data_IF_072952679861
#
_entry.id   IF_072952679861
#
_cell.length_a   1.000
_cell.length_b   1.000
_cell.length_c   1.000
_cell.angle_alpha   90.00
_cell.angle_beta   90.00
_cell.angle_gamma   90.00
#
_symmetry.space_group_name_H-M   'P 1'
#
loop_
_entity.id
_entity.type
_entity.pdbx_description
1 polymer ?
#
# COMPACT_ATOMS: atom_id res chain seq x y z
N UNK A 1 2.94 2.64 7.46
CA UNK A 1 2.55 4.13 7.47
C UNK A 1 1.38 4.31 7.61
N UNK A 2 1.10 5.73 8.25
CA UNK A 2 -0.48 5.82 8.54
C UNK A 2 -1.38 6.84 6.91
N UNK A 3 -1.90 6.72 7.30
CA UNK A 3 -2.99 7.47 5.51
C UNK A 3 -2.56 8.52 5.74
N UNK A 4 -2.35 9.35 6.93
CA UNK A 4 -1.70 10.78 7.07
C UNK A 4 -1.03 10.99 6.38
N UNK A 5 0.01 10.38 6.79
CA UNK A 5 1.80 10.09 6.33
C UNK A 5 1.85 10.56 4.87
N UNK A 6 0.71 9.26 3.99
CA UNK A 6 1.09 9.01 2.98
C UNK A 6 0.54 9.63 2.15
N UNK A 7 -0.42 10.93 2.30
CA UNK A 7 -1.43 11.93 1.76
C UNK A 7 -0.15 13.20 1.60
N UNK A 8 0.91 13.11 2.21
CA UNK A 8 2.05 13.57 2.55
C UNK A 8 3.00 13.67 1.03
N UNK A 9 2.48 12.32 0.71
CA UNK A 9 3.52 11.80 -0.75
C UNK A 9 3.38 12.37 -1.80
N UNK A 10 3.99 12.58 -3.04
CA UNK A 10 3.55 12.68 -4.24
C UNK A 10 3.05 11.30 -4.72
N UNK A 11 2.80 11.42 -6.40
CA UNK A 11 1.89 10.26 -6.73
C UNK A 11 3.40 9.36 -6.94
N UNK A 12 4.50 9.83 -7.50
CA UNK A 12 6.06 8.92 -7.89
C UNK A 12 5.81 8.48 -6.32
N UNK A 13 5.93 8.61 -5.19
CA UNK A 13 6.60 8.02 -4.02
C UNK A 13 5.30 7.45 -3.49
N UNK A 14 4.35 7.63 -3.41
CA UNK A 14 3.32 6.03 -3.34
C UNK A 14 3.04 5.17 -4.19
N UNK A 15 3.76 5.79 -5.68
CA UNK A 15 4.36 4.44 -6.19
C UNK A 15 5.25 3.65 -6.03
N UNK A 16 6.00 4.02 -5.55
CA UNK A 16 7.55 3.11 -5.04
C UNK A 16 6.97 2.79 -3.65
N UNK A 17 6.30 3.46 -2.76
CA UNK A 17 6.07 2.78 -1.42
C UNK A 17 4.91 1.07 -1.38
N UNK A 18 3.92 1.59 -3.02
CA UNK A 18 3.42 0.32 -3.14
C UNK A 18 4.41 -0.28 -3.81
N UNK A 19 4.98 -0.23 -4.48
CA UNK A 19 6.10 -1.51 -4.98
C UNK A 19 6.91 -2.05 -3.87
N UNK A 20 7.40 -1.13 -3.17
CA UNK A 20 7.96 -1.87 -1.92
C UNK A 20 6.81 -2.68 -0.81
N UNK A 21 6.18 -2.69 -0.61
CA UNK A 21 5.24 -3.00 0.08
C UNK A 21 4.69 -4.51 -0.72
N UNK A 22 4.55 -4.22 -1.93
CA UNK A 22 4.23 -5.69 -2.97
C UNK A 22 5.23 -6.50 -2.59
N UNK A 23 6.96 -6.13 -2.61
CA UNK A 23 7.78 -7.20 -2.56
C UNK A 23 7.82 -8.02 -1.33
N UNK A 24 7.59 -6.88 -0.37
CA UNK A 24 7.35 -7.33 1.31
C UNK A 24 6.41 -8.12 1.34
N UNK A 25 5.53 -8.12 0.50
CA UNK A 25 4.38 -9.18 1.11
C UNK A 25 4.51 -10.35 0.40
N UNK A 26 5.04 -10.19 -0.60
CA UNK A 26 5.41 -11.38 -1.68
C UNK A 26 6.58 -12.38 -0.73
N UNK A 27 7.60 -11.71 -0.32
CA UNK A 27 8.27 -12.31 0.32
C UNK A 27 7.70 -13.17 1.43
N UNK A 28 6.85 -12.01 2.40
CA UNK A 28 6.26 -12.52 3.50
C UNK A 28 5.30 -13.93 2.95
N UNK A 29 4.42 -13.77 2.03
CA UNK A 29 3.94 -15.21 1.26
C UNK A 29 4.93 -16.35 0.92
N UNK A 30 6.06 -15.78 0.73
CA UNK A 30 6.88 -16.82 0.08
C UNK A 30 7.27 -17.73 1.69
N UNK A 31 7.34 -17.15 2.52
CA UNK A 31 8.15 -17.37 4.24
C UNK A 31 6.92 -18.28 4.34
N UNK A 32 5.93 -17.70 4.70
CA UNK A 32 4.56 -18.37 5.02
C UNK A 32 4.33 -19.53 4.31
N UNK A 33 4.28 -20.05 3.15
CA UNK A 33 4.12 -21.23 2.10
C UNK A 33 5.41 -22.20 2.66
N UNK A 34 6.65 -21.44 3.07
CA UNK A 34 7.66 -23.11 3.34
C UNK A 34 7.75 -23.37 4.70
N UNK A 35 7.11 -22.28 5.42
CA UNK A 35 6.84 -22.38 6.83
C UNK A 35 7.67 -21.63 7.46
N UNK A 36 8.60 -20.98 6.79
CA UNK A 36 9.85 -20.37 7.54
C UNK A 36 9.01 -18.95 8.65
N UNK A 37 7.58 -18.63 8.27
CA UNK A 37 6.90 -17.34 8.85
C UNK A 37 6.55 -17.79 9.95
N UNK A 38 6.79 -17.18 11.11
CA UNK A 38 6.31 -17.80 12.69
C UNK A 38 5.41 -17.03 12.81
N UNK A 39 5.02 -15.50 12.85
CA UNK A 39 4.37 -14.51 13.14
C UNK A 39 3.50 -13.90 11.29
N UNK A 40 1.99 -14.54 10.94
CA UNK A 40 1.59 -13.78 10.26
C UNK A 40 0.81 -12.15 10.62
N UNK A 41 0.76 -11.84 11.71
CA UNK A 41 0.61 -10.38 11.77
C UNK A 41 1.59 -9.56 11.00
N UNK A 42 2.81 -9.94 10.58
CA UNK A 42 3.67 -9.20 9.16
C UNK A 42 2.59 -9.14 8.02
N UNK A 43 2.28 -10.38 7.67
CA UNK A 43 1.56 -10.55 6.25
C UNK A 43 0.29 -9.65 6.68
N UNK A 44 -0.64 -9.54 7.50
CA UNK A 44 -1.66 -9.04 7.72
C UNK A 44 -1.50 -7.59 7.68
N UNK A 45 -0.28 -7.11 8.34
CA UNK A 45 0.21 -5.64 8.33
C UNK A 45 0.54 -4.71 6.92
N UNK A 46 1.48 -6.12 5.92
CA UNK A 46 1.57 -5.27 4.34
C UNK A 46 0.27 -4.97 3.70
N UNK A 47 -0.57 -6.74 3.85
CA UNK A 47 -1.44 -5.97 3.01
C UNK A 47 -2.55 -4.67 3.60
N UNK A 48 -2.30 -4.74 4.81
CA UNK A 48 -3.22 -3.41 4.84
C UNK A 48 -2.42 -1.78 4.67
N UNK A 49 -1.13 -1.98 5.35
CA UNK A 49 -0.44 -0.87 4.15
C UNK A 49 -0.68 -0.50 2.43
N UNK A 50 -0.77 -1.67 1.78
CA UNK A 50 -0.90 -1.77 0.56
C UNK A 50 -2.91 -0.94 0.32
N UNK A 51 -3.35 -1.83 0.73
CA UNK A 51 -4.98 -1.39 0.66
C UNK A 51 -5.14 0.48 1.06
N UNK A 52 -4.00 0.84 2.50
CA UNK A 52 -3.51 2.25 2.29
C UNK A 52 -3.41 3.03 1.12
N UNK A 53 -2.74 2.64 0.63
CA UNK A 53 -1.97 3.04 -0.40
C UNK A 53 -2.43 3.22 -1.13
N UNK A 54 -3.54 2.29 -1.99
CA UNK A 54 -4.52 2.40 -2.89
C UNK A 54 -5.55 3.08 -2.47
N UNK A 55 -6.24 3.46 -1.20
CA UNK A 55 -6.90 4.23 -1.00
C UNK A 55 -6.98 5.77 -1.06
N UNK A 56 -5.33 6.29 -0.34
CA UNK A 56 -5.19 7.61 -1.02
C UNK A 56 -4.66 7.87 -2.44
N UNK A 57 -4.43 6.69 -3.58
CA UNK A 57 -4.56 7.03 -4.92
C UNK A 57 -5.62 7.24 -5.59
N UNK A 58 -6.59 6.54 -4.78
CA UNK A 58 -8.24 6.72 -5.07
C UNK A 58 -9.05 7.65 -5.24
N UNK A 59 -8.70 7.57 -3.63
CA UNK A 59 -9.21 9.70 -3.38
C UNK A 59 -8.58 10.98 -4.41
N UNK A 60 -7.13 10.60 -4.54
CA UNK A 60 -6.42 11.72 -5.50
C UNK A 60 -7.30 11.34 -7.02
N UNK A 61 -7.45 10.36 -7.49
CA UNK A 61 -7.91 10.45 -8.89
C UNK A 61 -9.81 10.44 -8.90
N UNK A 62 -10.46 10.25 -7.73
CA UNK A 62 -11.85 10.97 -7.22
C UNK A 62 -11.88 12.10 -7.34
N UNK A 63 -11.01 13.01 -6.64
CA UNK A 63 -10.53 14.44 -6.75
C UNK A 63 -10.41 14.86 -8.12
N UNK A 64 -9.57 14.70 -8.83
CA UNK A 64 -8.69 15.13 -10.27
C UNK A 64 -10.55 15.23 -11.03
N UNK A 65 -11.06 13.79 -11.13
CA UNK A 65 -12.13 13.81 -11.81
C UNK A 65 -13.19 14.83 -11.32
N UNK A 66 -13.45 14.68 -10.10
CA UNK A 66 -14.40 16.12 -9.81
C UNK A 66 -13.82 17.26 -10.03
N UNK A 67 -12.50 18.05 -10.00
CA UNK A 67 -11.82 19.40 -10.52
C UNK A 67 -12.76 19.00 -11.86
N UNK A 68 -12.49 18.01 -13.01
CA UNK A 68 -12.57 18.02 -14.27
C UNK A 68 -13.70 18.10 -15.01
N UNK A 69 -14.73 17.48 -13.87
CA UNK A 69 -16.05 17.81 -14.55
C UNK A 69 -17.17 18.62 -13.73
N UNK A 70 -16.02 19.78 -13.16
CA UNK A 70 -16.62 21.43 -12.69
C UNK A 70 -15.98 22.24 -14.17
#
# INVERSE_FOLDING_TARGET
>A
MRARDLRDLTDEQLDVERADRRQELFNLRFQSATGALENTARLKLAKREIARILTVRTEREANANRVAND
#
